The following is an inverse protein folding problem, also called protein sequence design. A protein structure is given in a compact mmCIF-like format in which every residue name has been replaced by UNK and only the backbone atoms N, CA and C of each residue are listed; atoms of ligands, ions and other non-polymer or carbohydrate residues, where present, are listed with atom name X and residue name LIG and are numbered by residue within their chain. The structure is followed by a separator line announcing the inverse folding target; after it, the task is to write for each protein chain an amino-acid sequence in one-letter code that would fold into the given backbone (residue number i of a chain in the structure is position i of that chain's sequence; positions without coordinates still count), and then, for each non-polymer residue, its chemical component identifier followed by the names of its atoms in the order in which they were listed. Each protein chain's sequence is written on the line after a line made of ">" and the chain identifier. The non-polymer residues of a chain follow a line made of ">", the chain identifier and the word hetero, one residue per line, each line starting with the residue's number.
data_IF_855776442301
#
_entry.id   IF_855776442301
#
_cell.length_a   1.000
_cell.length_b   1.000
_cell.length_c   1.000
_cell.angle_alpha   90.00
_cell.angle_beta   90.00
_cell.angle_gamma   90.00
#
_symmetry.space_group_name_H-M   'P 1'
#
loop_
_entity.id
_entity.type
_entity.pdbx_description
1 polymer ?
#
# COMPACT_ATOMS: atom_id res chain seq x y z
N UNK A 1 -46.98 -42.35 -24.98
CA UNK A 1 -45.85 -41.29 -25.16
C UNK A 1 -46.36 -40.12 -24.29
N UNK A 2 -47.49 -39.81 -24.17
CA UNK A 2 -48.63 -38.29 -23.38
C UNK A 2 -48.06 -38.55 -22.16
N UNK A 3 -47.80 -39.87 -21.64
CA UNK A 3 -47.39 -39.95 -19.69
C UNK A 3 -46.22 -39.72 -20.09
N UNK A 4 -45.38 -39.76 -20.20
CA UNK A 4 -43.80 -39.93 -20.36
C UNK A 4 -43.50 -38.34 -20.37
N UNK A 5 -44.04 -37.41 -21.60
CA UNK A 5 -44.00 -36.07 -21.82
C UNK A 5 -44.45 -35.11 -20.27
N UNK A 6 -45.40 -35.48 -20.44
CA UNK A 6 -45.92 -35.22 -18.60
C UNK A 6 -45.02 -35.09 -17.73
N UNK A 7 -44.57 -36.19 -17.27
CA UNK A 7 -43.00 -36.73 -16.43
C UNK A 7 -42.09 -35.41 -16.15
N UNK A 8 -41.90 -36.01 -17.91
CA UNK A 8 -40.73 -34.30 -18.09
C UNK A 8 -40.74 -33.49 -17.80
N UNK A 9 -41.99 -32.88 -18.00
CA UNK A 9 -42.22 -31.50 -18.30
C UNK A 9 -42.27 -31.10 -16.19
N UNK A 10 -42.84 -32.24 -15.48
CA UNK A 10 -43.25 -31.90 -14.33
C UNK A 10 -41.46 -31.95 -13.66
N UNK A 11 -40.70 -32.57 -13.77
CA UNK A 11 -39.47 -32.70 -13.47
C UNK A 11 -38.39 -31.55 -14.19
N UNK A 12 -38.66 -31.00 -15.37
CA UNK A 12 -37.68 -29.73 -15.52
C UNK A 12 -38.57 -28.51 -14.73
N UNK A 13 -39.94 -28.48 -14.49
CA UNK A 13 -40.31 -26.90 -13.78
C UNK A 13 -39.82 -27.24 -12.38
N UNK A 14 -40.03 -28.60 -12.01
CA UNK A 14 -39.12 -28.53 -10.60
C UNK A 14 -37.99 -28.13 -10.47
N UNK A 15 -36.77 -29.04 -11.41
CA UNK A 15 -35.87 -28.30 -11.49
C UNK A 15 -35.44 -26.93 -11.28
N UNK A 16 -36.64 -26.15 -12.49
CA UNK A 16 -36.25 -24.54 -12.43
C UNK A 16 -37.18 -23.63 -11.36
N UNK A 17 -38.19 -24.33 -9.96
CA UNK A 17 -38.53 -24.16 -9.30
C UNK A 17 -37.03 -23.69 -8.35
N UNK A 18 -36.31 -25.18 -8.18
CA UNK A 18 -35.32 -25.59 -7.51
C UNK A 18 -34.45 -24.84 -7.57
N UNK A 19 -33.77 -24.32 -9.29
CA UNK A 19 -32.88 -23.23 -9.55
C UNK A 19 -33.72 -21.86 -8.94
N UNK A 20 -34.56 -21.61 -8.83
CA UNK A 20 -34.97 -20.21 -9.03
C UNK A 20 -35.05 -19.81 -7.44
N UNK A 21 -35.76 -20.93 -6.50
CA UNK A 21 -35.14 -20.86 -5.11
C UNK A 21 -34.00 -20.76 -4.40
N UNK A 22 -33.18 -21.93 -5.08
CA UNK A 22 -31.65 -21.42 -4.65
C UNK A 22 -31.03 -20.25 -5.50
N UNK A 23 -31.57 -19.58 -6.20
CA UNK A 23 -30.83 -18.23 -6.86
C UNK A 23 -31.53 -17.08 -5.73
N UNK A 24 -32.99 -17.29 -5.24
CA UNK A 24 -33.33 -16.38 -4.45
C UNK A 24 -32.63 -16.41 -2.88
N UNK A 25 -32.52 -17.32 -2.55
CA UNK A 25 -31.73 -17.80 -1.17
C UNK A 25 -30.48 -17.41 -1.42
N UNK A 26 -29.66 -17.57 -2.79
CA UNK A 26 -28.67 -16.68 -2.97
C UNK A 26 -28.67 -15.64 -2.49
N UNK A 27 -29.50 -14.65 -3.47
CA UNK A 27 -29.29 -13.27 -3.44
C UNK A 27 -29.39 -12.95 -1.88
N UNK A 28 -30.83 -13.82 -1.21
CA UNK A 28 -31.09 -13.40 0.18
C UNK A 28 -29.70 -13.09 1.12
N UNK A 29 -28.99 -14.13 0.90
CA UNK A 29 -27.88 -14.41 1.40
C UNK A 29 -26.79 -13.10 1.31
N UNK A 30 -26.41 -12.73 0.45
CA UNK A 30 -25.87 -11.58 0.01
C UNK A 30 -26.61 -10.46 0.36
N UNK A 31 -27.54 -10.36 -0.08
CA UNK A 31 -28.12 -8.94 0.77
C UNK A 31 -27.44 -9.04 2.13
N UNK A 32 -28.05 -9.97 3.19
CA UNK A 32 -27.55 -10.12 4.27
C UNK A 32 -26.35 -9.55 4.63
N UNK A 33 -25.11 -10.62 3.75
CA UNK A 33 -23.68 -10.13 3.86
C UNK A 33 -23.19 -8.55 3.62
N UNK A 34 -23.80 -8.23 2.46
CA UNK A 34 -23.83 -6.61 2.38
C UNK A 34 -24.41 -5.93 3.63
N UNK A 35 -25.34 -6.36 4.23
CA UNK A 35 -25.75 -5.76 5.28
C UNK A 35 -24.99 -5.67 6.41
N UNK A 36 -23.97 -6.89 6.77
CA UNK A 36 -23.21 -7.19 7.74
C UNK A 36 -22.16 -6.23 7.86
N UNK A 37 -21.35 -6.47 6.44
CA UNK A 37 -20.19 -5.75 6.06
C UNK A 37 -20.32 -4.13 6.03
N UNK A 38 -21.41 -3.38 5.52
CA UNK A 38 -22.21 -2.06 6.24
C UNK A 38 -22.28 -1.91 7.44
N UNK A 39 -22.31 -2.69 8.49
CA UNK A 39 -22.91 -2.34 9.65
C UNK A 39 -21.16 -2.65 10.20
N UNK A 40 -19.88 -3.51 9.83
CA UNK A 40 -18.71 -3.21 9.83
C UNK A 40 -18.20 -2.05 9.48
N UNK A 41 -18.25 -1.88 8.70
CA UNK A 41 -17.51 -0.68 7.97
C UNK A 41 -17.67 0.66 8.71
N UNK A 42 -18.99 0.93 9.40
CA UNK A 42 -19.78 1.69 10.34
C UNK A 42 -19.11 2.00 11.29
N UNK A 43 -18.98 0.57 12.12
CA UNK A 43 -19.00 0.12 13.55
C UNK A 43 -17.02 0.58 13.45
N UNK A 44 -15.98 0.24 12.28
CA UNK A 44 -14.51 0.49 11.75
C UNK A 44 -14.58 2.20 12.04
N UNK A 45 -15.78 2.71 11.64
CA UNK A 45 -15.27 4.09 10.90
C UNK A 45 -15.67 4.53 12.29
N UNK A 46 -16.40 4.32 12.92
CA UNK A 46 -16.72 5.05 14.47
C UNK A 46 -15.41 4.68 15.16
N UNK A 47 -14.93 3.74 15.39
CA UNK A 47 -13.83 3.09 15.95
C UNK A 47 -12.64 3.89 15.60
N UNK A 48 -12.12 4.04 14.25
CA UNK A 48 -11.32 4.83 13.82
C UNK A 48 -11.30 6.51 14.26
N UNK A 49 -13.02 6.68 14.04
CA UNK A 49 -12.92 8.53 14.66
C UNK A 49 -12.60 8.74 16.09
N UNK A 50 -12.63 7.70 16.87
CA UNK A 50 -12.27 7.89 18.67
C UNK A 50 -10.84 7.79 18.02
N UNK A 51 -10.22 6.72 17.75
CA UNK A 51 -8.51 6.33 17.52
C UNK A 51 -8.26 8.01 16.57
N UNK A 52 -8.55 8.42 15.75
CA UNK A 52 -7.99 9.80 15.11
C UNK A 52 -8.29 10.92 16.48
N UNK A 53 -9.35 10.78 17.33
CA UNK A 53 -9.33 11.95 18.27
C UNK A 53 -8.35 11.92 19.42
N UNK A 54 -7.94 10.94 19.75
CA UNK A 54 -6.71 10.55 19.83
C UNK A 54 -5.40 10.43 19.90
N UNK A 55 -4.97 10.83 18.70
CA UNK A 55 -3.26 10.89 17.71
C UNK A 55 -3.70 12.50 17.31
N UNK A 56 -4.82 13.14 17.13
CA UNK A 56 -5.01 14.33 16.82
C UNK A 56 -4.10 15.16 17.86
N UNK A 57 -4.46 14.86 19.08
CA UNK A 57 -3.78 15.53 20.58
C UNK A 57 -2.68 15.37 21.11
N UNK A 58 -1.77 14.27 20.44
CA UNK A 58 -0.95 14.15 20.40
C UNK A 58 0.56 15.17 20.01
N UNK A 59 0.96 16.10 20.42
CA UNK A 59 2.15 16.84 20.40
C UNK A 59 3.15 16.03 19.84
N UNK A 60 3.72 15.77 20.61
CA UNK A 60 5.01 15.65 20.52
C UNK A 60 4.63 13.79 20.29
N UNK A 61 5.56 12.90 19.61
CA UNK A 61 5.76 11.83 19.12
C UNK A 61 7.51 11.07 19.33
N UNK A 62 7.28 9.87 19.50
CA UNK A 62 8.78 9.60 19.48
C UNK A 62 9.26 9.16 18.37
N UNK A 63 8.14 8.43 17.61
CA UNK A 63 8.03 7.54 16.15
C UNK A 63 6.95 8.18 15.26
N UNK A 64 6.62 7.80 14.30
CA UNK A 64 5.49 7.51 13.65
C UNK A 64 4.68 6.62 13.71
N UNK A 65 5.61 5.25 14.40
CA UNK A 65 4.73 4.02 15.13
C UNK A 65 4.02 4.38 16.48
N UNK A 66 4.10 5.25 16.91
CA UNK A 66 3.21 5.65 18.23
C UNK A 66 1.64 6.22 17.63
N UNK A 67 1.70 6.62 16.58
CA UNK A 67 0.42 7.32 16.05
C UNK A 67 -0.66 6.46 15.27
N UNK A 68 0.45 5.02 14.95
CA UNK A 68 -0.03 3.91 13.96
C UNK A 68 -1.79 3.29 14.24
N UNK A 69 -2.83 3.46 13.46
CA UNK A 69 -4.33 2.61 13.80
C UNK A 69 -4.11 2.35 12.64
N UNK A 70 -5.24 1.05 12.62
CA UNK A 70 -5.46 0.34 11.06
C UNK A 70 -6.99 0.51 11.09
N UNK A 71 -7.83 0.82 10.03
CA UNK A 71 -9.53 0.32 9.99
C UNK A 71 -9.28 0.17 8.68
N UNK A 72 -8.74 0.38 7.40
CA UNK A 72 -9.04 0.22 5.96
C UNK A 72 -7.02 0.33 5.39
N UNK A 73 -6.18 1.05 6.08
CA UNK A 73 -4.98 0.34 5.04
C UNK A 73 -4.44 -0.98 5.67
N UNK A 74 -3.44 -1.15 4.96
CA UNK A 74 -2.40 -2.74 5.07
C UNK A 74 -2.13 -2.44 6.77
N UNK A 75 -1.80 -1.71 7.29
CA UNK A 75 -1.32 -1.82 8.26
C UNK A 75 -1.52 -0.32 9.14
N UNK A 76 -0.37 0.37 9.67
CA UNK A 76 -0.87 1.61 10.78
C UNK A 76 -0.60 3.14 9.85
N UNK A 77 -0.94 2.85 8.58
CA UNK A 77 -1.14 3.98 7.92
C UNK A 77 -2.13 5.32 7.70
N UNK A 78 -3.64 4.59 8.38
CA UNK A 78 -4.77 5.59 8.35
C UNK A 78 -4.57 6.18 9.65
N UNK A 79 -3.38 5.81 10.68
CA UNK A 79 -3.82 6.61 12.10
C UNK A 79 -2.19 7.06 11.62
N UNK A 80 -1.12 7.49 10.78
CA UNK A 80 -0.19 8.08 10.42
C UNK A 80 -0.52 9.59 9.58
N UNK A 81 -1.55 8.89 8.46
CA UNK A 81 -2.36 9.87 7.49
C UNK A 81 -2.80 10.76 8.51
N UNK A 82 -3.98 10.40 9.57
CA UNK A 82 -4.79 11.05 10.10
C UNK A 82 -3.64 11.89 11.35
N UNK A 83 -2.94 12.21 11.79
CA UNK A 83 -1.90 12.58 12.65
C UNK A 83 -1.44 13.64 11.82
N UNK A 84 -0.85 13.61 10.67
CA UNK A 84 -0.15 14.82 9.84
C UNK A 84 -1.33 15.44 9.24
N UNK A 85 -2.28 14.83 8.51
CA UNK A 85 -3.40 15.84 7.91
C UNK A 85 -3.58 16.62 9.04
N UNK A 86 -3.77 16.68 10.80
CA UNK A 86 -4.04 17.34 11.62
C UNK A 86 -3.17 18.34 12.00
N UNK A 87 -1.58 18.29 12.07
CA UNK A 87 -0.93 19.20 11.94
C UNK A 87 -0.61 19.85 10.73
N UNK A 88 -0.52 19.30 9.84
CA UNK A 88 0.02 19.88 8.78
C UNK A 88 -0.73 20.96 8.07
N UNK A 89 -2.11 21.38 8.42
CA UNK A 89 -3.65 22.19 7.85
C UNK A 89 -3.41 22.59 6.36
N UNK A 90 -3.32 21.37 5.94
CA UNK A 90 -3.12 21.23 4.22
C UNK A 90 -4.73 21.88 3.81
N UNK A 91 -4.36 22.75 2.55
CA UNK A 91 -5.29 23.45 2.28
C UNK A 91 -6.12 22.46 0.58
N UNK A 92 -4.91 21.87 0.27
CA UNK A 92 -5.55 20.84 -0.41
C UNK A 92 -6.24 19.20 0.10
N UNK A 93 -7.48 19.20 0.14
CA UNK A 93 -7.54 17.98 0.87
C UNK A 93 -8.22 17.25 -0.56
N UNK A 94 -7.27 16.88 -0.92
CA UNK A 94 -7.27 15.77 -2.87
C UNK A 94 -5.91 14.49 -2.33
N UNK A 95 -6.27 13.64 -2.85
CA UNK A 95 -5.46 12.47 -2.68
C UNK A 95 -5.46 11.56 -4.11
N UNK A 96 -4.38 11.07 -4.61
CA UNK A 96 -3.98 10.34 -5.81
C UNK A 96 -3.07 8.90 -5.13
N UNK A 97 -3.69 7.82 -5.24
CA UNK A 97 -3.30 6.46 -4.76
C UNK A 97 -3.50 5.57 -5.91
N UNK A 98 -2.20 4.81 -6.53
CA UNK A 98 -1.30 3.69 -7.23
C UNK A 98 -1.51 2.52 -6.35
N UNK A 99 -2.12 1.42 -7.24
CA UNK A 99 -2.35 -0.15 -6.71
C UNK A 99 -3.21 -0.31 -5.61
N UNK A 100 -4.43 -0.13 -5.52
CA UNK A 100 -5.37 -0.34 -4.48
C UNK A 100 -5.91 -1.25 -4.64
N UNK A 101 -5.81 -2.02 -5.66
CA UNK A 101 -6.74 -3.38 -5.87
C UNK A 101 -8.17 -2.86 -6.13
N UNK A 102 -9.33 -3.20 -5.73
CA UNK A 102 -10.41 -2.86 -4.95
C UNK A 102 -10.97 -2.33 -4.32
N UNK A 103 -10.10 -1.39 -3.83
CA UNK A 103 -9.99 -0.35 -2.32
C UNK A 103 -10.62 -0.75 -1.48
N UNK A 104 -10.82 -2.18 -1.07
CA UNK A 104 -11.36 -2.39 0.36
C UNK A 104 -10.20 -2.32 1.56
N UNK A 105 -8.81 -2.47 0.91
CA UNK A 105 -7.68 -2.34 1.36
C UNK A 105 -6.42 -1.29 0.68
N UNK A 106 -6.80 -0.04 1.78
CA UNK A 106 -5.62 1.45 0.97
C UNK A 106 -5.76 2.17 1.62
N UNK A 107 -4.42 2.91 1.76
CA UNK A 107 -3.95 3.93 2.19
C UNK A 107 -5.01 4.87 2.47
N UNK A 108 -5.63 5.59 1.72
CA UNK A 108 -6.56 6.62 1.54
C UNK A 108 -8.13 6.55 1.94
N UNK A 109 -8.61 5.31 2.15
CA UNK A 109 -9.42 4.79 2.07
C UNK A 109 -10.39 5.38 3.46
N UNK A 110 -9.45 5.07 4.39
CA UNK A 110 -10.03 6.11 5.64
C UNK A 110 -10.14 7.53 5.39
N UNK A 111 -8.87 7.83 5.08
CA UNK A 111 -9.24 9.61 4.79
C UNK A 111 -10.30 10.36 3.95
N UNK A 112 -10.73 9.23 2.93
CA UNK A 112 -11.97 9.66 2.41
C UNK A 112 -13.56 9.52 3.19
N UNK A 113 -13.63 7.98 3.72
CA UNK A 113 -14.22 8.25 4.96
C UNK A 113 -14.63 9.17 5.50
N UNK A 114 -13.47 9.44 6.57
CA UNK A 114 -13.34 10.37 7.63
C UNK A 114 -13.10 11.59 7.07
N UNK A 115 -13.24 12.40 6.71
CA UNK A 115 -12.62 13.38 5.90
C UNK A 115 -13.07 14.08 5.21
N UNK A 116 -13.67 13.09 4.54
CA UNK A 116 -14.44 13.46 2.67
C UNK A 116 -13.60 14.02 1.84
N UNK A 117 -12.63 13.80 2.04
CA UNK A 117 -11.16 14.03 0.70
C UNK A 117 -11.79 13.50 -0.83
N UNK A 118 -11.33 14.59 -1.97
CA UNK A 118 -11.70 14.24 -2.90
C UNK A 118 -10.55 13.32 -3.32
N UNK A 119 -10.64 12.21 -4.17
CA UNK A 119 -9.51 11.00 -4.54
C UNK A 119 -9.69 10.37 -6.01
N UNK A 120 -8.35 10.50 -6.48
CA UNK A 120 -8.12 9.27 -7.63
C UNK A 120 -7.32 8.22 -7.25
N UNK A 121 -8.05 6.95 -7.68
CA UNK A 121 -7.47 5.74 -7.44
C UNK A 121 -6.83 5.10 -8.47
N UNK A 122 -6.13 4.16 -9.00
CA UNK A 122 -5.81 3.81 -10.07
C UNK A 122 -5.36 2.00 -9.55
N UNK A 123 -5.45 1.05 -10.53
CA UNK A 123 -5.29 -0.23 -10.43
C UNK A 123 -4.93 -0.82 -11.73
N UNK A 124 -4.25 -1.58 -11.61
CA UNK A 124 -3.85 -2.62 -13.12
C UNK A 124 -5.02 -3.41 -13.62
N UNK A 125 -6.20 -3.66 -12.71
CA UNK A 125 -7.25 -4.64 -12.83
C UNK A 125 -8.57 -4.12 -13.01
N UNK A 126 -9.29 -4.12 -14.04
CA UNK A 126 -10.81 -3.16 -14.32
C UNK A 126 -11.45 -3.80 -13.49
N UNK A 127 -11.45 -5.38 -12.99
CA UNK A 127 -12.30 -5.95 -12.23
C UNK A 127 -12.59 -4.99 -11.01
N UNK A 128 -11.36 -4.97 -10.59
CA UNK A 128 -10.85 -4.31 -9.36
C UNK A 128 -11.63 -2.96 -9.37
N UNK A 129 -11.47 -2.31 -10.14
CA UNK A 129 -11.75 -0.50 -10.30
C UNK A 129 -13.63 -0.64 -10.43
N UNK A 130 -14.31 -2.05 -11.10
CA UNK A 130 -15.61 -2.15 -11.41
C UNK A 130 -15.91 -2.68 -10.05
N UNK A 131 -15.65 -3.12 -9.34
CA UNK A 131 -15.98 -3.27 -7.48
C UNK A 131 -15.84 -2.09 -7.21
N UNK A 132 -15.14 -1.29 -7.25
CA UNK A 132 -15.05 -0.20 -6.00
C UNK A 132 -16.41 1.05 -7.08
N UNK A 133 -16.51 1.14 -8.53
CA UNK A 133 -17.60 1.63 -8.82
C UNK A 133 -19.11 0.77 -8.54
N UNK A 134 -19.04 0.03 -8.09
CA UNK A 134 -20.34 -0.50 -7.99
C UNK A 134 -20.37 -0.47 -6.25
N UNK A 135 -19.64 -0.31 -6.06
CA UNK A 135 -19.69 0.33 -3.96
C UNK A 135 -20.61 1.35 -3.46
N UNK A 136 -21.03 1.37 -2.41
CA UNK A 136 -21.27 2.63 -1.85
C UNK A 136 -20.42 3.34 -1.94
N UNK A 137 -19.63 3.08 -1.71
CA UNK A 137 -18.48 4.47 -1.28
C UNK A 137 -18.41 5.14 -2.47
N UNK A 138 -18.45 4.84 -3.56
CA UNK A 138 -18.43 5.67 -5.42
C UNK A 138 -19.22 6.82 -5.12
N UNK A 139 -20.97 6.46 -4.89
CA UNK A 139 -21.47 7.40 -4.75
C UNK A 139 -22.04 8.31 -3.72
N UNK A 140 -20.81 7.97 -2.76
CA UNK A 140 -20.84 8.92 -1.11
C UNK A 140 -20.31 9.55 -1.29
N UNK A 141 -19.26 9.33 -1.84
CA UNK A 141 -17.97 10.69 -2.15
C UNK A 141 -16.95 10.31 -3.05
N UNK A 142 -16.56 11.65 -3.30
CA UNK A 142 -15.77 11.99 -4.40
C UNK A 142 -14.83 11.23 -5.15
N UNK A 143 -15.02 10.15 -5.87
CA UNK A 143 -13.52 9.39 -5.81
C UNK A 143 -13.55 8.90 -7.40
N UNK A 144 -12.55 8.85 -8.21
CA UNK A 144 -12.37 8.69 -9.33
C UNK A 144 -11.75 7.37 -9.33
N UNK A 145 -12.28 6.22 -9.88
CA UNK A 145 -11.52 5.00 -10.40
C UNK A 145 -11.21 5.09 -11.82
N UNK A 146 -9.69 4.66 -11.91
CA UNK A 146 -9.38 4.08 -13.08
C UNK A 146 -8.55 3.26 -13.56
N UNK A 147 -8.42 2.01 -14.55
CA UNK A 147 -8.35 1.16 -14.80
C UNK A 147 -6.88 1.10 -15.69
N UNK A 148 -5.78 1.05 -15.12
CA UNK A 148 -4.29 1.38 -15.98
C UNK A 148 -3.10 0.28 -15.57
N UNK A 149 -2.63 -0.69 -16.35
CA UNK A 149 -1.21 -0.62 -15.79
C UNK A 149 -0.14 0.89 -16.45
N UNK A 150 0.33 0.77 -14.90
CA UNK A 150 0.66 2.22 -14.59
C UNK A 150 2.26 1.72 -15.10
N UNK A 151 2.96 3.28 -16.23
CA UNK A 151 4.53 2.77 -16.50
C UNK A 151 4.75 4.41 -16.61
N UNK A 152 6.08 4.18 -16.64
CA UNK A 152 6.81 5.40 -16.24
C UNK A 152 6.27 6.35 -17.64
N UNK A 153 5.73 5.98 -18.71
CA UNK A 153 5.51 6.78 -19.88
C UNK A 153 4.21 7.29 -20.33
N UNK A 154 3.59 6.30 -19.18
CA UNK A 154 1.87 6.92 -19.21
C UNK A 154 1.23 7.94 -17.78
N UNK A 155 2.10 7.64 -16.93
CA UNK A 155 1.94 7.71 -15.31
C UNK A 155 1.41 9.46 -15.69
N UNK A 156 1.61 10.60 -16.44
CA UNK A 156 1.87 11.92 -16.34
C UNK A 156 0.03 11.76 -17.01
N UNK A 157 0.20 11.59 -18.11
CA UNK A 157 -1.00 11.47 -18.94
C UNK A 157 -2.76 10.53 -18.19
N UNK A 158 -2.38 10.09 -17.17
CA UNK A 158 -3.27 9.54 -16.98
C UNK A 158 -4.07 9.81 -15.44
N UNK A 159 -2.57 11.07 -14.68
CA UNK A 159 -3.01 11.76 -13.62
C UNK A 159 -4.01 12.65 -14.56
N UNK A 160 -3.47 13.90 -15.50
CA UNK A 160 -4.13 14.83 -15.94
C UNK A 160 -5.54 14.32 -16.95
N UNK A 161 -5.51 13.33 -17.47
CA UNK A 161 -7.04 13.14 -17.97
C UNK A 161 -8.09 13.54 -16.72
N UNK A 162 -7.64 12.58 -15.40
CA UNK A 162 -8.75 12.91 -14.77
C UNK A 162 -9.03 14.01 -13.57
N UNK A 163 -7.85 15.24 -14.35
CA UNK A 163 -8.25 16.63 -13.88
C UNK A 163 -7.09 16.73 -13.02
N UNK A 164 -6.60 16.11 -12.36
CA UNK A 164 -5.18 16.56 -11.51
C UNK A 164 -3.75 16.76 -11.47
N UNK A 165 -3.31 17.91 -11.68
CA UNK A 165 -2.64 18.66 -12.29
C UNK A 165 -2.13 19.49 -11.01
N UNK A 166 -0.86 19.91 -10.49
CA UNK A 166 -0.63 20.94 -9.61
C UNK A 166 -0.49 20.66 -8.43
N UNK A 167 -0.88 21.43 -7.42
CA UNK A 167 -1.22 21.35 -5.27
C UNK A 167 -1.74 19.76 -5.48
N UNK A 168 -1.57 19.22 -4.82
CA UNK A 168 -2.33 17.88 -4.16
C UNK A 168 -1.97 17.68 -3.03
N UNK A 169 -3.13 17.31 -2.16
CA UNK A 169 -2.74 16.72 -0.68
C UNK A 169 -1.80 15.60 -0.31
N UNK A 170 -2.45 14.33 -1.15
CA UNK A 170 -1.56 13.04 -0.57
C UNK A 170 -1.18 12.64 -1.75
N UNK A 171 0.28 11.73 -1.88
CA UNK A 171 0.35 10.69 -3.23
C UNK A 171 0.66 9.42 -2.67
N UNK A 172 0.26 8.74 -2.88
CA UNK A 172 0.68 6.89 -2.54
C UNK A 172 1.17 6.43 -3.86
N UNK A 173 2.06 5.93 -3.57
CA UNK A 173 2.37 5.24 -4.57
C UNK A 173 2.95 3.31 -4.37
N UNK A 174 1.72 2.49 -4.05
CA UNK A 174 1.96 1.67 -3.72
C UNK A 174 1.74 0.40 -5.09
N UNK A 175 2.96 -0.17 -5.68
CA UNK A 175 2.64 -0.64 -7.12
C UNK A 175 3.21 -2.24 -6.70
N UNK A 176 4.38 -2.50 -5.88
CA UNK A 176 4.58 -3.92 -5.79
C UNK A 176 5.67 -3.98 -7.01
N UNK A 177 6.49 -2.91 -7.19
CA UNK A 177 7.13 -2.59 -8.51
C UNK A 177 8.05 -1.40 -8.89
N UNK A 178 7.74 -1.33 -9.60
CA UNK A 178 8.03 0.64 -10.38
C UNK A 178 8.04 1.70 -9.73
N UNK A 179 7.31 1.41 -8.35
CA UNK A 179 7.17 2.53 -7.69
C UNK A 179 8.89 3.63 -7.74
N UNK A 180 9.63 3.50 -7.91
CA UNK A 180 10.51 4.61 -8.07
C UNK A 180 11.18 5.17 -9.31
N UNK A 181 10.81 4.36 -10.23
CA UNK A 181 10.32 4.56 -11.54
C UNK A 181 9.11 5.82 -11.89
N UNK A 182 8.07 5.34 -11.16
CA UNK A 182 6.69 6.06 -11.58
C UNK A 182 6.80 7.73 -10.85
N UNK A 183 7.76 7.52 -9.60
CA UNK A 183 7.86 8.82 -8.56
C UNK A 183 9.08 9.60 -9.44
N UNK A 184 10.25 9.17 -10.44
CA UNK A 184 10.55 9.55 -10.90
C UNK A 184 10.46 10.04 -12.41
N UNK A 185 9.31 9.71 -12.99
CA UNK A 185 9.06 9.76 -14.15
C UNK A 185 8.07 11.30 -13.88
N UNK A 186 7.01 11.04 -12.75
CA UNK A 186 5.98 11.79 -12.44
C UNK A 186 6.74 13.40 -12.82
N UNK A 187 5.53 14.55 -13.05
CA UNK A 187 5.44 15.83 -13.12
C UNK A 187 4.72 16.18 -12.85
N UNK A 188 4.89 17.75 -12.38
CA UNK A 188 3.08 18.24 -12.62
C UNK A 188 2.72 18.36 -11.20
N UNK A 189 2.43 17.24 -10.38
CA UNK A 189 2.42 17.03 -8.85
C UNK A 189 2.81 17.38 -8.29
N UNK A 190 2.63 18.36 -6.95
CA UNK A 190 2.92 19.02 -5.73
C UNK A 190 2.03 18.00 -4.62
N UNK A 191 2.23 17.32 -4.53
CA UNK A 191 1.93 16.78 -2.99
C UNK A 191 2.52 17.78 -2.19
N UNK A 192 1.71 17.65 -0.67
CA UNK A 192 2.00 17.91 0.20
C UNK A 192 2.89 17.02 1.19
N UNK A 193 2.17 15.80 1.00
CA UNK A 193 2.38 14.33 1.72
C UNK A 193 2.69 13.35 0.76
N UNK A 194 3.71 12.67 0.27
CA UNK A 194 3.99 11.75 -0.20
C UNK A 194 4.14 10.25 0.95
N UNK A 195 3.81 9.25 0.31
CA UNK A 195 3.64 7.68 0.48
C UNK A 195 4.26 6.97 -0.31
N UNK A 196 5.34 6.36 -0.02
CA UNK A 196 5.94 5.32 -1.28
C UNK A 196 6.43 4.22 -0.42
N UNK A 197 5.57 2.86 -1.14
CA UNK A 197 6.13 1.70 -0.65
C UNK A 197 7.42 1.19 -0.96
N UNK A 198 8.36 0.78 -0.01
CA UNK A 198 9.52 0.37 0.24
C UNK A 198 9.68 -0.81 0.56
N UNK A 199 10.64 -1.98 -0.59
CA UNK A 199 10.74 -3.23 -0.22
C UNK A 199 12.00 -3.04 1.26
N UNK A 200 11.70 -3.68 2.16
CA UNK A 200 12.63 -3.19 3.47
C UNK A 200 13.79 -4.94 3.14
N UNK A 201 13.18 -5.82 2.21
CA UNK A 201 14.09 -6.74 2.21
C UNK A 201 15.68 -6.37 1.67
N UNK A 202 15.67 -5.34 0.78
CA UNK A 202 17.27 -5.03 -0.11
C UNK A 202 17.94 -4.22 1.39
N UNK A 203 17.13 -3.80 2.28
CA UNK A 203 18.06 -3.14 3.49
C UNK A 203 17.89 -1.77 3.46
N UNK A 204 18.91 -1.45 4.49
CA UNK A 204 19.19 0.21 4.86
C UNK A 204 20.21 1.14 4.39
N UNK A 205 20.95 0.24 3.94
CA UNK A 205 22.55 0.73 3.59
C UNK A 205 22.60 1.27 1.88
N UNK A 206 22.00 0.25 0.62
CA UNK A 206 21.97 0.87 -0.50
C UNK A 206 20.71 1.17 -1.24
N UNK A 207 21.18 2.30 -2.03
CA UNK A 207 19.77 2.81 -2.55
C UNK A 207 20.14 2.15 -3.76
N UNK A 208 18.93 1.07 -4.13
CA UNK A 208 18.62 0.22 -5.06
C UNK A 208 17.45 0.02 -5.45
N UNK A 209 16.91 -0.38 -6.80
CA UNK A 209 15.47 -0.64 -6.73
C UNK A 209 15.55 -1.95 -7.89
N UNK A 210 14.30 -2.16 -8.62
CA UNK A 210 14.34 -3.30 -9.30
C UNK A 210 14.60 -2.65 -10.45
N UNK A 211 15.32 -3.24 -11.94
CA UNK A 211 15.39 -2.14 -13.00
C UNK A 211 14.27 -1.88 -13.63
N UNK A 212 13.98 -1.14 -14.54
CA UNK A 212 12.50 -0.59 -14.85
C UNK A 212 12.33 -1.58 -15.75
N UNK A 213 11.06 -2.09 -15.89
CA UNK A 213 10.47 -2.65 -16.69
C UNK A 213 8.68 -2.07 -16.17
N UNK A 214 8.14 -2.35 -17.79
CA UNK A 214 6.65 -1.63 -18.25
C UNK A 214 5.62 -2.62 -18.13
N UNK A 215 6.32 -3.77 -18.01
CA UNK A 215 5.50 -4.63 -17.63
C UNK A 215 5.77 -5.83 -16.68
N UNK A 216 6.87 -5.03 -15.75
CA UNK A 216 7.09 -5.42 -14.37
C UNK A 216 5.99 -6.41 -13.74
N UNK A 217 5.82 -7.84 -13.32
CA UNK A 217 4.96 -8.49 -12.87
C UNK A 217 5.95 -8.69 -11.33
N UNK A 218 5.38 -8.75 -10.15
CA UNK A 218 6.02 -9.23 -8.73
C UNK A 218 6.69 -10.71 -8.27
N UNK A 219 5.53 -11.68 -8.83
CA UNK A 219 5.49 -13.00 -8.57
C UNK A 219 6.18 -13.73 -10.04
N UNK A 220 6.55 -12.86 -11.24
CA UNK A 220 7.24 -13.62 -12.19
C UNK A 220 8.02 -12.97 -12.37
N UNK A 221 9.01 -11.90 -11.59
CA UNK A 221 9.94 -11.72 -11.33
C UNK A 221 10.78 -12.51 -11.08
N UNK A 222 10.33 -12.75 -9.71
CA UNK A 222 10.80 -13.92 -8.72
C UNK A 222 9.67 -14.02 -8.22
N UNK A 223 9.51 -15.82 -7.55
CA UNK A 223 8.51 -16.42 -7.64
C UNK A 223 8.32 -16.41 -6.01
N UNK A 224 9.24 -15.78 -5.41
CA UNK A 224 9.63 -15.78 -3.80
C UNK A 224 8.37 -14.20 -3.61
N UNK A 225 8.20 -13.35 -4.48
CA UNK A 225 7.52 -12.14 -3.97
C UNK A 225 8.34 -11.47 -3.71
N UNK A 226 9.57 -11.61 -3.43
CA UNK A 226 10.77 -10.77 -2.36
C UNK A 226 11.11 -9.64 -3.23
N UNK A 227 11.49 -10.21 -4.56
CA UNK A 227 11.89 -8.89 -5.29
C UNK A 227 11.21 -7.78 -6.44
N UNK A 228 10.97 -6.85 -5.56
CA UNK A 228 10.01 -5.63 -6.20
C UNK A 228 10.12 -4.20 -5.82
N UNK A 229 9.64 -3.09 -5.90
CA UNK A 229 9.81 -2.05 -5.33
C UNK A 229 11.21 -1.25 -5.32
N UNK A 230 11.54 -1.08 -4.01
CA UNK A 230 13.23 -0.15 -4.23
C UNK A 230 13.32 -0.27 -2.48
N UNK A 231 14.24 -0.06 -2.25
CA UNK A 231 15.39 0.28 -0.93
C UNK A 231 14.48 1.38 -0.47
N UNK A 232 14.79 1.95 0.97
CA UNK A 232 14.47 2.65 1.88
C UNK A 232 15.39 3.82 1.64
N UNK A 233 16.38 3.72 1.13
CA UNK A 233 17.44 4.24 0.61
C UNK A 233 17.33 5.40 -0.64
N UNK A 234 17.08 4.38 -1.54
CA UNK A 234 16.43 4.69 -3.04
C UNK A 234 15.62 6.13 -2.96
N UNK A 235 14.42 5.28 -2.16
CA UNK A 235 13.10 6.33 -2.19
C UNK A 235 13.43 7.68 -1.11
N UNK A 236 14.16 7.84 -0.82
CA UNK A 236 14.85 9.13 0.57
C UNK A 236 15.63 10.13 -0.64
N UNK A 237 16.56 9.48 -0.94
CA UNK A 237 17.72 9.91 -2.37
C UNK A 237 16.58 10.80 -3.12
N UNK A 238 15.91 10.30 -3.78
CA UNK A 238 15.15 10.78 -4.89
C UNK A 238 13.55 11.81 -4.03
N UNK A 239 13.18 11.09 -3.25
CA UNK A 239 12.04 12.09 -2.36
C UNK A 239 12.86 13.68 -1.90
N UNK A 240 14.12 13.33 -1.56
CA UNK A 240 14.54 14.63 -0.89
C UNK A 240 14.52 15.36 -2.68
N UNK A 241 15.33 14.50 -3.20
CA UNK A 241 15.97 15.38 -4.23
C UNK A 241 14.91 15.90 -4.36
N UNK A 242 13.73 15.63 -4.35
CA UNK A 242 12.24 16.72 -4.93
C UNK A 242 11.23 17.57 -3.93
N UNK A 243 12.61 18.06 -2.69
CA UNK A 243 12.25 18.54 -1.95
C UNK A 243 10.88 18.43 -1.05
N UNK A 244 11.46 17.42 -0.75
CA UNK A 244 10.50 16.09 0.72
C UNK A 244 11.49 16.18 1.78
N UNK A 245 11.22 15.70 2.40
CA UNK A 245 11.65 15.19 3.87
C UNK A 245 11.53 13.95 4.63
N UNK A 246 11.96 13.45 4.99
CA UNK A 246 11.97 11.75 5.28
C UNK A 246 10.65 12.09 6.68
N UNK A 247 9.48 11.31 7.02
CA UNK A 247 9.11 11.67 8.30
C UNK A 247 9.27 10.17 9.52
N UNK A 248 9.56 8.65 8.64
CA UNK A 248 9.91 7.86 8.98
C UNK A 248 8.82 6.67 8.03
N UNK A 249 9.21 5.68 8.26
CA UNK A 249 7.87 4.56 7.96
C UNK A 249 6.71 3.90 9.05
N UNK A 250 5.80 3.23 8.57
CA UNK A 250 4.93 2.37 9.58
C UNK A 250 6.17 1.17 9.91
N UNK A 251 5.77 0.93 11.20
CA UNK A 251 6.38 -0.02 12.20
C UNK A 251 6.88 -1.43 11.62
N UNK A 252 5.63 -1.80 10.14
CA UNK A 252 5.96 -2.93 9.23
C UNK A 252 7.16 -2.52 8.62
N UNK A 253 7.89 -1.42 7.98
CA UNK A 253 8.43 -1.22 7.36
C UNK A 253 8.28 -0.91 5.93
N UNK A 254 6.95 -0.92 5.44
CA UNK A 254 6.91 -0.91 3.90
C UNK A 254 6.56 0.46 3.09
N UNK A 255 5.51 0.99 4.50
CA UNK A 255 5.01 2.41 3.42
C UNK A 255 6.31 3.45 4.52
N UNK A 256 6.72 4.48 3.66
CA UNK A 256 7.21 5.51 3.91
C UNK A 256 6.53 6.39 3.86
N UNK A 257 6.93 7.98 4.48
CA UNK A 257 6.36 8.89 4.76
C UNK A 257 7.29 10.12 4.65
N UNK A 258 6.92 10.77 3.11
CA UNK A 258 7.44 12.08 3.48
C UNK A 258 6.42 13.21 3.53
N UNK A 259 7.19 14.85 3.61
CA UNK A 259 6.26 15.94 4.07
C UNK A 259 6.86 16.76 2.62
N UNK A 260 6.29 17.78 2.45
CA UNK A 260 6.74 18.80 1.06
C UNK A 260 7.50 19.64 2.52
N UNK A 261 8.93 20.40 1.93
CA UNK A 261 9.67 20.63 2.84
C UNK A 261 9.24 22.10 3.26
N UNK A 262 8.37 22.69 2.76
CA UNK A 262 7.62 23.95 2.87
C UNK A 262 6.50 23.58 4.09
N UNK A 263 6.19 22.65 4.34
CA UNK A 263 5.35 22.09 5.52
C UNK A 263 6.24 21.74 6.68
N UNK A 264 7.62 21.00 6.48
CA UNK A 264 8.23 21.05 7.39
C UNK A 264 8.61 21.53 8.66
N UNK A 265 8.21 22.70 8.73
CA UNK A 265 8.51 23.81 9.83
C UNK A 265 7.23 23.34 10.96
N UNK A 266 6.23 22.72 10.33
CA UNK A 266 4.81 22.59 10.94
C UNK A 266 5.17 21.54 12.46
N UNK A 267 5.85 20.45 11.68
CA UNK A 267 6.26 19.01 12.14
C UNK A 267 7.54 19.69 12.94
N UNK A 268 8.51 20.58 13.36
CA UNK A 268 9.77 20.61 13.94
C UNK A 268 9.56 20.75 15.28
N UNK A 269 10.05 19.68 16.05
CA UNK A 269 9.98 19.18 17.61
C UNK A 269 8.91 18.06 18.03
N UNK A 270 7.97 17.68 16.82
CA UNK A 270 6.81 17.08 16.83
C UNK A 270 7.05 15.44 17.06
N UNK A 271 8.34 15.17 16.15
CA UNK A 271 8.52 14.01 15.56
C UNK A 271 10.01 14.08 16.67
N UNK A 272 10.40 12.93 17.38
CA UNK A 272 11.45 12.96 17.89
C UNK A 272 12.71 12.45 17.12
N UNK A 273 12.05 11.11 16.36
CA UNK A 273 13.26 10.29 15.64
C UNK A 273 12.36 9.92 14.48
N UNK A 274 13.42 9.72 13.53
CA UNK A 274 12.38 9.89 12.10
C UNK A 274 13.19 8.58 11.31
N UNK A 275 12.36 7.19 11.49
CA UNK A 275 12.86 5.59 11.94
C UNK A 275 12.22 5.21 11.14
N UNK A 276 13.23 4.20 9.78
CA UNK A 276 12.82 3.40 9.01
C UNK A 276 13.08 2.13 9.48
N UNK A 277 11.73 1.61 9.73
CA UNK A 277 11.61 0.06 10.50
C UNK A 277 12.09 -1.35 9.27
N UNK A 278 12.78 -2.23 9.67
CA UNK A 278 12.56 -3.23 8.89
C UNK A 278 11.65 -4.27 8.97
N UNK A 279 11.08 -4.96 8.13
CA UNK A 279 9.61 -5.76 7.93
C UNK A 279 10.10 -7.13 8.28
N UNK A 280 9.48 -7.62 9.42
CA UNK A 280 9.48 -9.13 9.92
C UNK A 280 8.47 -9.91 9.28
N UNK A 281 7.61 -9.25 8.24
CA UNK A 281 7.26 -10.20 7.70
C UNK A 281 7.18 -11.42 7.02
N UNK A 282 6.66 -12.34 6.62
CA UNK A 282 7.18 -13.75 6.40
C UNK A 282 6.12 -14.53 5.25
N UNK A 283 5.70 -13.47 4.20
CA UNK A 283 4.47 -13.73 3.08
C UNK A 283 5.39 -14.06 1.45
N UNK A 284 7.00 -14.54 1.58
CA UNK A 284 7.17 -15.21 0.70
C UNK A 284 6.76 -16.52 0.32
N UNK A 285 6.97 -16.77 -1.42
CA UNK A 285 6.49 -17.93 -1.63
C UNK A 285 7.54 -19.31 -1.93
N UNK A 286 7.21 -20.22 -1.71
CA UNK A 286 8.15 -21.58 -2.55
C UNK A 286 7.56 -21.17 -3.78
N UNK A 287 8.34 -22.39 -4.92
CA UNK A 287 8.03 -22.14 -6.59
C UNK A 287 6.51 -22.61 -6.84
N UNK A 288 5.52 -22.85 -5.92
CA UNK A 288 4.37 -24.00 -6.06
C UNK A 288 3.40 -22.42 -5.45
N UNK A 289 4.52 -21.96 -4.86
CA UNK A 289 3.29 -20.45 -4.47
C UNK A 289 2.79 -20.43 -3.37
N UNK A 290 2.77 -21.70 -2.17
CA UNK A 290 2.44 -21.67 -1.08
C UNK A 290 3.64 -20.96 -0.09
N UNK A 291 2.88 -20.13 1.06
CA UNK A 291 3.96 -19.73 2.24
C UNK A 291 5.10 -20.45 2.32
N UNK A 292 6.07 -19.70 2.19
CA UNK A 292 7.87 -20.33 2.49
C UNK A 292 8.39 -19.76 3.91
N UNK A 293 7.44 -18.45 3.91
CA UNK A 293 7.87 -18.05 5.36
C UNK A 293 9.31 -17.91 5.94
N UNK A 294 9.92 -17.36 4.79
CA UNK A 294 11.77 -16.75 4.98
C UNK A 294 11.52 -15.86 5.94
N UNK A 295 12.68 -15.81 6.89
CA UNK A 295 12.79 -14.53 7.49
C UNK A 295 14.07 -13.98 7.67
N UNK A 296 14.14 -12.91 8.22
CA UNK A 296 15.74 -12.18 8.44
C UNK A 296 16.40 -12.21 7.61
N UNK A 297 17.97 -12.20 7.18
CA UNK A 297 18.55 -11.82 6.03
C UNK A 297 18.43 -13.56 4.89
N UNK A 298 17.58 -14.44 5.71
CA UNK A 298 17.56 -15.99 4.47
C UNK A 298 16.65 -14.68 3.58
N UNK A 299 15.53 -13.98 3.71
CA UNK A 299 14.78 -13.20 2.38
C UNK A 299 15.84 -12.85 1.63
N UNK A 300 16.72 -11.73 2.08
CA UNK A 300 18.11 -11.36 0.67
C UNK A 300 18.59 -12.19 0.17
N UNK A 301 18.81 -13.43 1.01
CA UNK A 301 20.02 -14.17 0.54
C UNK A 301 18.78 -14.94 -0.98
N UNK A 302 17.90 -15.23 -0.79
CA UNK A 302 16.93 -15.91 -1.67
C UNK A 302 16.81 -15.22 -2.46
N UNK A 303 16.58 -13.73 -2.79
CA UNK A 303 16.88 -12.93 -3.98
C UNK A 303 18.62 -12.14 -4.09
N UNK A 304 19.19 -12.69 -3.58
CA UNK A 304 20.88 -11.94 -3.74
C UNK A 304 21.48 -12.45 -5.11
N UNK A 305 21.01 -13.29 -5.99
CA UNK A 305 21.13 -13.58 -7.50
C UNK A 305 20.45 -12.66 -8.27
N UNK A 306 19.55 -12.25 -8.12
CA UNK A 306 18.77 -11.73 -8.83
C UNK A 306 19.52 -10.01 -9.32
N UNK A 307 19.11 -9.11 -10.54
CA UNK A 307 19.50 -8.10 -10.89
C UNK A 307 18.84 -7.27 -10.39
N UNK A 308 19.51 -5.85 -9.59
CA UNK A 308 18.79 -4.60 -9.09
C UNK A 308 19.15 -3.43 -10.13
N UNK A 309 19.04 -2.57 -10.21
CA UNK A 309 19.22 -1.13 -10.16
C UNK A 309 20.06 -0.70 -9.21
N UNK A 310 21.22 0.15 -8.85
CA UNK A 310 21.60 0.74 -8.34
C UNK A 310 21.51 2.61 -8.54
N UNK A 311 20.89 2.60 -7.77
CA UNK A 311 20.52 4.46 -8.20
C UNK A 311 21.56 5.08 -8.42
N UNK A 312 22.71 5.08 -7.51
CA UNK A 312 23.54 6.35 -7.53
C UNK A 312 24.77 5.89 -8.22
N UNK A 313 24.91 4.84 -9.05
CA UNK A 313 25.76 3.99 -10.08
C UNK A 313 24.94 4.01 -11.45
N UNK A 314 24.04 4.11 -11.66
CA UNK A 314 22.58 4.24 -12.75
C UNK A 314 23.00 2.93 -13.75
N UNK A 315 23.84 1.63 -12.66
CA UNK A 315 23.79 0.82 -13.20
C UNK A 315 23.18 -0.76 -12.73
N UNK A 316 22.63 -1.72 -13.96
CA UNK A 316 21.96 -2.66 -13.37
C UNK A 316 23.64 -3.87 -12.47
N UNK A 317 23.24 -4.30 -11.36
CA UNK A 317 23.92 -5.37 -10.67
C UNK A 317 23.23 -6.42 -9.93
N UNK A 318 23.96 -7.54 -9.53
CA UNK A 318 23.71 -8.67 -9.04
C UNK A 318 23.21 -7.91 -7.25
N UNK A 319 22.24 -7.97 -6.93
CA UNK A 319 21.68 -7.41 -5.57
C UNK A 319 23.21 -8.24 -4.33
N UNK A 320 23.31 -9.26 -4.33
CA UNK A 320 24.29 -10.12 -3.54
C UNK A 320 25.80 -9.23 -3.34
N UNK A 321 26.09 -8.59 -5.18
CA UNK A 321 27.22 -8.12 -5.04
C UNK A 321 27.78 -6.62 -3.95
N UNK A 322 26.64 -6.38 -3.86
CA UNK A 322 26.80 -4.69 -2.92
C UNK A 322 27.19 -4.66 -2.15
N UNK A 323 27.59 -6.12 -1.25
CA UNK A 323 28.08 -5.59 0.36
C UNK A 323 26.56 -6.73 1.33
N UNK A 324 26.78 -5.82 2.39
CA UNK A 324 26.09 -6.04 3.44
C UNK A 324 24.71 -5.09 3.41
N UNK A 325 23.53 -5.73 3.12
CA UNK A 325 22.40 -4.69 2.79
C UNK A 325 21.63 -3.91 4.39
N UNK A 326 22.36 -4.60 5.72
CA UNK A 326 22.04 -4.32 6.64
C UNK A 326 22.47 -3.43 7.56
N UNK A 327 22.20 -2.22 8.31
CA UNK A 327 22.93 -1.93 9.18
C UNK A 327 22.81 -2.25 10.80
N UNK A 328 23.77 -2.16 11.75
CA UNK A 328 23.58 -2.95 12.92
C UNK A 328 22.43 -3.11 13.77
N UNK A 329 21.56 -1.67 13.58
CA UNK A 329 20.72 -1.26 14.13
C UNK A 329 19.25 -2.21 13.40
N UNK A 330 19.43 -2.04 12.07
CA UNK A 330 18.19 -3.05 11.39
C UNK A 330 18.62 -4.15 11.91
N UNK A 331 19.70 -4.92 11.61
CA UNK A 331 19.67 -6.17 12.06
C UNK A 331 19.12 -6.83 13.98
N UNK A 332 18.95 -6.12 14.49
CA UNK A 332 19.32 -5.96 15.81
C UNK A 332 17.53 -5.85 16.14
N UNK A 333 16.96 -5.24 15.12
CA UNK A 333 15.54 -4.86 15.20
C UNK A 333 14.70 -6.04 14.94
N UNK A 334 15.74 -7.23 13.57
CA UNK A 334 15.05 -7.99 13.25
C UNK A 334 15.29 -9.35 14.26
N UNK A 335 16.42 -9.38 14.95
CA UNK A 335 17.06 -10.26 15.58
C UNK A 335 16.23 -10.90 16.64
N UNK A 336 16.15 -12.59 16.70
CA UNK A 336 15.42 -13.29 17.53
C UNK A 336 15.98 -12.77 19.00
N UNK A 337 14.85 -13.63 20.08
CA UNK A 337 15.16 -13.44 21.30
C UNK A 337 16.83 -13.90 21.55
N UNK A 338 16.93 -15.16 21.04
CA UNK A 338 18.44 -15.91 21.33
C UNK A 338 19.63 -15.33 20.77
N UNK A 339 19.28 -14.45 19.53
CA UNK A 339 20.57 -13.92 18.69
C UNK A 339 20.54 -12.84 19.69
N UNK A 340 19.80 -11.80 20.19
CA UNK A 340 19.98 -10.88 21.28
C UNK A 340 20.82 -10.69 22.22
N UNK A 341 21.18 -12.34 23.33
CA UNK A 341 21.66 -12.74 24.02
C UNK A 341 22.95 -12.95 23.77
N UNK A 342 23.08 -13.63 22.73
CA UNK A 342 24.70 -14.18 22.39
C UNK A 342 25.42 -12.41 22.56
N UNK A 343 25.05 -11.68 21.87
CA UNK A 343 25.77 -10.09 21.45
C UNK A 343 25.82 -9.64 22.68
N UNK A 344 25.64 -10.07 23.75
CA UNK A 344 25.86 -9.65 25.07
C UNK A 344 26.51 -10.11 26.00
N UNK A 345 27.57 -10.83 25.56
CA UNK A 345 28.28 -11.93 25.52
C UNK A 345 30.07 -11.78 25.16
N UNK A 346 30.35 -10.36 25.45
CA UNK A 346 31.29 -10.17 24.55
C UNK A 346 32.50 -9.48 24.93
#
# INVERSE_FOLDING_TARGET
>A
MSFMIRRLRGSFARASRSLANTGRAAISCLAKLRRVDSKWERHACLNGRLAAFQVQRMQEIETLADVEFQVFSQFGEDGIIEWLVSNLDLQNKTFVEFGVENYLEANTRFLLLNRNWTGLVLDGDAWNMNVLRSSATYWRHDIQAQAAFITAENIQQLIEQNGFYGPLGILSIDLDGNDYWILKALGGLRPDILILECNPVFGDRHAVTVPYDPKFERFGSHHSGLLFGASIAALRELAESRGYEFLGTCMNGLNAFFVRVDHAPKLAGKIRRRVAWPAIHRDSRDPAGRLSYVRGRDRFDLISGCMVHCCRSNRKVRLGELGDPYSAEWLRAMALPKDRLAGTAS
#
